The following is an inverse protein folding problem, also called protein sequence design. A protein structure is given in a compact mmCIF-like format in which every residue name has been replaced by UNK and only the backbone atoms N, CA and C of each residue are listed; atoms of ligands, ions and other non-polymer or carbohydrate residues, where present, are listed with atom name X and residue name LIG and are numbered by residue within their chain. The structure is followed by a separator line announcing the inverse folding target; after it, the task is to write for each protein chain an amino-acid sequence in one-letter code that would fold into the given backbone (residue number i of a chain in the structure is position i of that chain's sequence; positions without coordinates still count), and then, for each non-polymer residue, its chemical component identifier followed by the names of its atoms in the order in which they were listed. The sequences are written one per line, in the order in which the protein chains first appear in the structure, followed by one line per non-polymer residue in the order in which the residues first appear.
data_IF_077894410192
#
_entry.id   IF_077894410192
#
_cell.length_a   1.000
_cell.length_b   1.000
_cell.length_c   1.000
_cell.angle_alpha   90.00
_cell.angle_beta   90.00
_cell.angle_gamma   90.00
#
_symmetry.space_group_name_H-M   'P 1'
#
loop_
_entity.id
_entity.type
_entity.pdbx_description
1 polymer ?
#
# COMPACT_ATOMS: atom_id res chain seq x y z
N UNK A 1 -5.49 13.20 -16.55
CA UNK A 1 -4.54 13.37 -15.92
C UNK A 1 -4.56 12.18 -15.25
N UNK A 2 -3.29 11.22 -14.74
CA UNK A 2 -3.55 10.29 -14.26
C UNK A 2 -2.82 10.59 -12.35
N UNK A 3 -3.88 10.56 -11.69
CA UNK A 3 -3.89 10.34 -10.39
C UNK A 3 -2.26 9.41 -9.76
N UNK A 4 -1.91 9.64 -8.65
CA UNK A 4 -0.86 9.07 -7.50
C UNK A 4 -1.60 8.47 -6.95
N UNK A 5 -1.06 7.34 -6.47
CA UNK A 5 -1.97 6.92 -4.92
C UNK A 5 -0.73 5.69 -4.21
N UNK A 6 -0.76 5.56 -3.26
CA UNK A 6 0.04 4.49 -1.92
C UNK A 6 -1.39 3.18 -1.88
N UNK A 7 -1.00 2.10 -2.18
CA UNK A 7 -1.93 1.20 -1.73
C UNK A 7 -1.22 0.41 -0.59
N UNK A 8 -1.81 0.81 1.00
CA UNK A 8 -1.68 -0.24 1.78
C UNK A 8 -1.77 -1.87 1.75
N UNK A 9 -0.78 -2.28 2.93
CA UNK A 9 -0.13 -3.49 2.55
C UNK A 9 -1.78 -4.42 2.86
N UNK A 10 -2.71 -4.15 3.20
CA UNK A 10 -4.02 -4.45 3.89
C UNK A 10 -5.06 -4.70 2.65
N UNK A 11 -4.86 -3.64 1.59
CA UNK A 11 -5.79 -3.70 0.60
C UNK A 11 -4.94 -4.97 -0.45
N UNK A 12 -3.42 -4.69 -0.57
CA UNK A 12 -2.56 -5.66 -1.56
C UNK A 12 -3.47 -7.03 -0.71
N UNK A 13 -3.22 -7.31 0.87
CA UNK A 13 -3.55 -8.78 1.29
C UNK A 13 -5.39 -9.16 0.80
N UNK A 14 -6.11 -7.74 0.73
CA UNK A 14 -7.65 -8.40 0.67
C UNK A 14 -7.57 -8.90 -1.03
N UNK A 15 -7.43 -7.89 -1.82
CA UNK A 15 -7.06 -8.93 -2.88
C UNK A 15 -6.33 -9.92 -3.30
N UNK A 16 -5.29 -10.52 -2.88
CA UNK A 16 -4.25 -11.71 -2.88
C UNK A 16 -5.06 -12.78 -2.17
N UNK A 17 -6.02 -12.70 -0.53
CA UNK A 17 -6.34 -13.26 -0.07
C UNK A 17 -8.12 -13.61 -0.52
N UNK A 18 -8.39 -13.23 -1.46
CA UNK A 18 -9.84 -12.79 -1.55
C UNK A 18 -10.58 -12.43 -0.05
N UNK A 19 -10.59 -11.87 0.51
CA UNK A 19 -11.27 -11.45 1.83
C UNK A 19 -12.27 -10.64 1.59
N UNK A 20 -13.46 -11.66 1.93
CA UNK A 20 -14.88 -11.09 1.65
C UNK A 20 -14.82 -9.91 3.07
N UNK A 21 -15.53 -9.08 3.46
CA UNK A 21 -16.34 -7.95 1.76
C UNK A 21 -15.67 -7.11 0.84
N UNK A 22 -14.14 -7.34 1.35
CA UNK A 22 -12.98 -5.99 0.95
C UNK A 22 -12.86 -6.11 -0.48
N UNK A 23 -12.86 -7.66 -0.75
CA UNK A 23 -12.21 -8.21 -2.16
C UNK A 23 -12.18 -7.41 -3.63
N UNK A 24 -13.63 -7.25 -3.58
CA UNK A 24 -14.24 -6.04 -4.95
C UNK A 24 -13.99 -4.90 -5.06
N UNK A 25 -13.60 -4.41 -4.42
CA UNK A 25 -13.39 -2.88 -4.48
C UNK A 25 -11.58 -2.90 -4.37
N UNK A 26 -11.17 -3.55 -3.39
CA UNK A 26 -9.50 -3.67 -3.58
C UNK A 26 -8.99 -4.11 -4.81
N UNK A 27 -9.89 -5.34 -5.57
CA UNK A 27 -9.85 -5.78 -6.71
C UNK A 27 -9.79 -4.66 -7.86
N UNK A 28 -10.61 -3.65 -8.20
CA UNK A 28 -10.91 -2.22 -8.43
C UNK A 28 -9.88 -1.79 -8.76
N UNK A 29 -9.79 -0.98 -7.47
CA UNK A 29 -8.61 -0.34 -7.38
C UNK A 29 -7.31 -1.22 -8.02
N UNK A 30 -6.34 -2.10 -7.67
CA UNK A 30 -5.72 -2.75 -8.35
C UNK A 30 -5.95 -2.53 -10.28
N UNK A 31 -7.02 -3.31 -10.34
CA UNK A 31 -7.34 -3.49 -12.07
C UNK A 31 -7.34 -1.34 -12.50
N UNK A 32 -7.32 -0.49 -11.42
CA UNK A 32 -7.18 0.83 -12.13
C UNK A 32 -6.06 0.66 -12.48
N UNK A 33 -4.74 0.56 -11.64
CA UNK A 33 -3.28 0.46 -11.87
C UNK A 33 -2.96 -0.28 -13.25
N UNK A 34 -3.02 -0.90 -13.09
CA UNK A 34 -2.79 -2.27 -13.94
C UNK A 34 -3.49 -1.61 -15.59
N UNK A 35 -4.55 -1.24 -15.43
CA UNK A 35 -4.87 -0.26 -16.60
C UNK A 35 -4.40 0.98 -17.18
N UNK A 36 -3.66 1.41 -16.14
CA UNK A 36 -3.06 3.29 -16.70
C UNK A 36 -3.68 4.26 -15.98
N UNK A 37 -5.08 3.88 -15.41
CA UNK A 37 -5.90 5.12 -15.09
C UNK A 37 -5.70 5.67 -13.59
N UNK A 38 -4.39 5.16 -13.25
CA UNK A 38 -3.97 5.45 -11.69
C UNK A 38 -2.84 5.28 -12.05
N UNK A 39 -1.88 5.86 -11.28
CA UNK A 39 -0.46 5.31 -10.80
C UNK A 39 0.03 5.03 -9.06
N UNK A 40 0.02 3.82 -9.30
CA UNK A 40 0.42 3.15 -7.93
C UNK A 40 1.59 3.01 -7.54
N UNK A 41 1.88 3.01 -5.77
CA UNK A 41 3.11 2.77 -5.60
C UNK A 41 2.87 1.78 -4.56
N UNK A 42 3.90 0.76 -3.89
CA UNK A 42 3.61 -0.03 -2.54
C UNK A 42 4.93 0.27 -1.91
N UNK A 43 5.11 0.59 -0.70
CA UNK A 43 6.52 0.97 0.41
C UNK A 43 6.91 -0.30 0.13
N UNK A 44 8.18 -0.29 0.08
CA UNK A 44 9.23 -1.44 0.18
C UNK A 44 9.12 -2.45 1.49
N UNK A 45 8.80 -1.91 2.43
CA UNK A 45 8.33 -2.71 3.56
C UNK A 45 7.09 -3.47 3.74
N UNK A 46 6.08 -3.26 3.04
CA UNK A 46 4.68 -4.04 2.49
C UNK A 46 5.31 -5.39 1.97
N UNK A 47 5.90 -5.32 0.98
CA UNK A 47 6.55 -6.13 0.29
C UNK A 47 7.40 -7.63 1.12
N UNK A 48 7.94 -7.30 2.07
CA UNK A 48 8.98 -8.36 3.26
C UNK A 48 7.71 -8.38 3.96
N UNK A 49 6.93 -7.44 4.47
CA UNK A 49 6.06 -8.31 5.11
C UNK A 49 4.67 -9.39 5.03
N UNK A 50 4.74 -8.82 3.81
CA UNK A 50 3.50 -9.62 2.84
C UNK A 50 4.06 -11.14 2.49
N UNK A 51 5.25 -11.12 2.17
CA UNK A 51 6.01 -12.31 2.06
C UNK A 51 5.89 -13.31 3.64
N UNK A 52 5.81 -12.83 4.65
CA UNK A 52 5.86 -13.66 5.61
C UNK A 52 3.78 -13.61 5.62
N UNK A 53 3.34 -12.86 5.67
CA UNK A 53 2.08 -13.08 6.19
C UNK A 53 1.52 -13.75 4.97
N UNK A 54 1.90 -14.50 4.14
CA UNK A 54 1.18 -15.34 2.54
C UNK A 54 1.52 -16.37 3.13
N UNK A 55 2.38 -16.87 3.95
CA UNK A 55 3.12 -17.96 4.23
C UNK A 55 2.03 -19.39 4.68
N UNK A 56 1.01 -18.99 5.04
CA UNK A 56 0.22 -20.17 5.18
C UNK A 56 -0.70 -20.72 4.49
N UNK A 57 -0.56 -19.48 2.76
CA UNK A 57 -1.37 -19.75 1.77
C UNK A 57 -0.74 -19.84 1.11
N UNK A 58 0.34 -19.85 1.02
CA UNK A 58 1.16 -20.06 -0.53
C UNK A 58 2.87 -20.51 0.22
N UNK A 59 3.36 -21.31 -1.11
CA UNK A 59 4.59 -21.65 -0.52
C UNK A 59 5.62 -20.63 -1.07
N UNK A 60 7.08 -21.22 -1.07
CA UNK A 60 8.15 -19.93 -0.83
C UNK A 60 7.97 -19.24 -2.17
N UNK A 61 8.05 -20.32 -3.44
CA UNK A 61 8.26 -20.05 -5.01
C UNK A 61 6.97 -19.24 -4.76
N UNK A 62 5.48 -19.73 -4.66
CA UNK A 62 4.69 -19.32 -4.84
C UNK A 62 4.91 -17.44 -4.78
N UNK A 63 4.61 -17.31 -3.34
CA UNK A 63 4.98 -15.86 -2.67
C UNK A 63 6.21 -15.14 -3.61
N UNK A 64 7.69 -15.91 -4.01
CA UNK A 64 8.11 -15.00 -4.82
C UNK A 64 7.52 -14.48 -6.33
N UNK A 65 7.14 -15.60 -6.93
CA UNK A 65 6.35 -14.92 -7.86
C UNK A 65 5.25 -14.18 -7.78
N UNK A 66 4.43 -14.29 -7.08
CA UNK A 66 3.25 -13.11 -6.52
C UNK A 66 3.86 -11.94 -6.34
N UNK A 67 4.46 -11.49 -5.54
CA UNK A 67 5.15 -10.59 -5.05
C UNK A 67 6.02 -9.94 -5.89
N UNK A 68 6.90 -10.74 -6.79
CA UNK A 68 7.88 -10.25 -7.84
C UNK A 68 6.52 -9.51 -9.41
N UNK A 69 5.55 -10.11 -9.15
CA UNK A 69 4.64 -9.67 -10.42
C UNK A 69 3.90 -8.49 -9.84
N UNK A 70 3.77 -8.25 -8.69
CA UNK A 70 2.99 -7.03 -7.77
C UNK A 70 4.68 -5.87 -8.17
N UNK A 71 5.64 -6.13 -8.41
CA UNK A 71 6.59 -5.08 -8.30
C UNK A 71 6.60 -4.94 -9.78
N UNK A 72 6.39 -5.61 -10.54
CA UNK A 72 6.28 -5.21 -12.10
C UNK A 72 4.74 -4.06 -12.46
N UNK A 73 3.82 -4.53 -11.50
CA UNK A 73 2.63 -3.76 -11.88
C UNK A 73 2.72 -2.21 -11.06
N UNK A 74 2.95 -2.14 -10.04
CA UNK A 74 3.53 -0.95 -9.08
C UNK A 74 5.03 -0.31 -9.49
N UNK A 75 4.97 0.65 -8.70
CA UNK A 75 6.38 1.22 -8.40
C UNK A 75 6.16 1.15 -7.23
N UNK A 76 7.89 0.61 -6.33
CA UNK A 76 8.05 0.11 -5.45
C UNK A 76 9.09 1.47 -4.54
N UNK A 77 8.68 1.98 -3.63
CA UNK A 77 9.25 3.51 -3.07
C UNK A 77 10.15 2.78 -1.94
N UNK A 78 11.23 2.67 -2.01
CA UNK A 78 12.57 2.47 -1.36
C UNK A 78 11.99 3.53 0.22
N UNK A 79 13.06 2.42 1.15
CA UNK A 79 13.06 2.59 2.41
C UNK A 79 14.59 3.30 3.07
N UNK A 80 15.10 4.56 2.75
CA UNK A 80 16.30 4.64 2.68
C UNK A 80 16.53 5.52 4.48
N UNK A 81 17.70 5.58 5.05
CA UNK A 81 17.80 6.37 5.94
C UNK A 81 16.86 7.68 6.16
N UNK A 82 16.47 8.64 5.31
CA UNK A 82 16.54 9.58 5.55
C UNK A 82 14.91 9.48 5.74
N UNK A 83 14.21 8.46 5.30
CA UNK A 83 12.66 7.33 5.90
C UNK A 83 13.03 7.82 7.26
N UNK A 84 13.62 6.11 7.65
CA UNK A 84 13.84 6.30 8.25
C UNK A 84 13.75 6.89 9.82
N UNK A 85 14.66 7.96 9.41
CA UNK A 85 14.63 8.78 11.07
C UNK A 85 13.53 9.78 10.54
N UNK A 86 13.25 9.71 9.51
CA UNK A 86 11.90 10.84 9.45
C UNK A 86 10.73 10.22 10.66
N UNK A 87 10.53 8.76 10.39
CA UNK A 87 9.29 8.75 10.77
C UNK A 87 9.44 8.33 12.35
N UNK A 88 11.03 7.91 12.61
CA UNK A 88 11.22 7.56 14.17
C UNK A 88 11.57 8.84 14.75
N UNK A 89 11.04 9.96 13.87
CA UNK A 89 11.23 11.47 15.12
C UNK A 89 10.04 12.15 15.00
N UNK A 90 8.73 10.90 14.06
CA UNK A 90 7.31 11.47 14.10
C UNK A 90 6.71 10.64 15.59
N UNK A 91 6.81 11.41 16.63
CA UNK A 91 5.80 10.50 17.82
C UNK A 91 4.66 11.06 17.81
N UNK A 92 3.86 11.57 16.92
CA UNK A 92 2.19 11.46 16.49
C UNK A 92 2.19 10.15 16.16
N UNK A 93 2.72 9.59 15.11
CA UNK A 93 1.96 8.23 14.64
C UNK A 93 2.36 7.15 15.49
N UNK A 94 1.37 6.33 16.27
CA UNK A 94 1.41 5.58 17.23
C UNK A 94 2.18 3.90 16.63
N UNK A 95 2.17 4.09 15.13
CA UNK A 95 2.54 2.49 14.36
C UNK A 95 3.88 3.51 13.52
N UNK A 96 5.00 3.05 13.79
CA UNK A 96 5.81 3.40 13.39
C UNK A 96 5.96 3.19 11.43
N UNK A 97 5.59 1.94 11.22
CA UNK A 97 5.29 0.87 9.71
C UNK A 97 4.23 1.95 9.00
N UNK A 98 3.10 2.05 9.98
CA UNK A 98 2.14 3.35 9.21
C UNK A 98 2.76 4.55 8.74
N UNK A 99 3.75 5.09 9.85
CA UNK A 99 4.19 6.39 9.05
C UNK A 99 5.52 5.98 8.48
N UNK A 100 6.15 5.11 8.06
CA UNK A 100 6.62 4.83 6.98
C UNK A 100 5.86 4.71 5.61
N UNK A 101 4.88 4.09 5.45
CA UNK A 101 3.76 4.27 4.13
C UNK A 101 4.03 5.67 4.32
N UNK A 102 3.21 6.50 5.12
CA UNK A 102 2.96 7.67 4.78
C UNK A 102 4.49 8.62 4.29
N UNK A 103 5.45 8.03 4.84
CA UNK A 103 6.69 8.76 4.06
C UNK A 103 7.01 8.59 2.83
N UNK A 104 6.84 6.87 2.47
CA UNK A 104 6.74 6.77 1.22
C UNK A 104 5.92 7.43 0.62
N UNK A 105 4.64 7.39 0.57
CA UNK A 105 3.52 8.61 0.03
C UNK A 105 4.04 9.45 -0.65
N UNK A 106 4.72 10.46 0.38
CA UNK A 106 5.21 11.63 0.35
C UNK A 106 6.00 12.00 -0.70
N UNK A 107 7.00 10.71 -0.54
CA UNK A 107 8.20 10.89 -1.46
C UNK A 107 7.71 10.43 -3.24
N UNK A 108 6.82 9.95 -3.09
CA UNK A 108 6.27 9.50 -4.42
C UNK A 108 5.58 10.36 -5.25
N UNK A 109 5.07 11.57 -4.52
CA UNK A 109 3.52 12.02 -4.73
C UNK A 109 2.22 11.88 -4.91
N UNK A 110 2.07 10.54 -3.86
CA UNK A 110 0.60 10.60 -3.61
C UNK A 110 0.09 11.12 -3.23
N UNK A 111 -1.40 11.35 -3.84
CA UNK A 111 -2.31 12.52 -3.62
C UNK A 111 -3.02 11.31 -2.30
N UNK A 112 -3.24 10.06 -2.57
CA UNK A 112 -4.02 9.42 -1.09
C UNK A 112 -3.44 7.85 -0.74
N UNK A 113 -3.35 7.76 0.73
CA UNK A 113 -3.24 6.23 0.70
C UNK A 113 -4.57 5.84 0.71
N UNK A 114 -4.39 4.95 -0.02
CA UNK A 114 -5.63 3.58 -0.19
C UNK A 114 -5.79 2.99 0.82
N UNK A 115 -6.72 2.72 2.11
CA UNK A 115 -6.25 1.89 2.99
C UNK A 115 -7.54 1.50 3.58
N UNK A 116 -7.39 -0.08 4.58
CA UNK A 116 -9.40 -0.56 5.14
C UNK A 116 -8.84 1.02 6.71
N UNK A 117 -8.02 1.13 6.52
CA UNK A 117 -7.69 1.50 8.30
C UNK A 117 -7.36 3.06 8.03
N UNK A 118 -8.21 3.86 7.89
CA UNK A 118 -8.34 5.36 7.72
C UNK A 118 -7.81 5.62 8.95
N UNK A 119 -8.41 5.35 10.06
CA UNK A 119 -7.64 6.09 11.66
C UNK A 119 -6.64 5.56 12.14
N UNK A 120 -5.68 4.98 11.46
CA UNK A 120 -3.88 4.42 11.52
C UNK A 120 -3.36 5.92 11.01
N UNK A 121 -3.60 6.55 10.14
CA UNK A 121 -3.60 7.66 9.18
C UNK A 121 -4.06 9.30 9.70
N UNK A 122 -4.61 9.38 10.77
CA UNK A 122 -5.44 10.60 11.19
C UNK A 122 -4.03 11.76 11.55
N UNK A 123 -3.27 11.16 11.82
CA UNK A 123 -1.86 12.27 11.82
C UNK A 123 -1.06 12.92 10.26
N UNK A 124 -1.43 11.75 9.44
CA UNK A 124 -0.62 11.90 8.14
C UNK A 124 -0.52 13.19 7.41
N UNK A 125 0.41 13.55 6.55
CA UNK A 125 0.92 14.46 5.59
C UNK A 125 -0.22 14.04 4.05
N UNK A 126 -0.36 12.94 3.85
CA UNK A 126 -1.20 12.45 2.83
C UNK A 126 -2.55 12.27 3.65
N UNK A 127 -3.24 12.02 2.66
CA UNK A 127 -4.98 11.71 2.85
C UNK A 127 -5.15 10.70 2.97
N UNK A 128 -5.85 9.60 3.97
CA UNK A 128 -6.20 7.74 3.48
C UNK A 128 -7.16 8.14 3.75
N UNK A 129 -7.56 7.31 2.75
CA UNK A 129 -9.09 7.01 1.94
C UNK A 129 -9.38 5.76 1.60
N UNK A 130 -10.42 5.13 1.97
CA UNK A 130 -10.86 3.93 1.41
C UNK A 130 -11.06 3.33 0.50
N UNK A 131 -10.57 2.02 -0.22
CA UNK A 131 -10.64 1.87 -1.58
C UNK A 131 -11.93 2.46 -2.28
N UNK A 132 -13.17 2.06 -1.41
CA UNK A 132 -15.10 2.58 -1.83
C UNK A 132 -14.89 4.03 -1.98
N UNK A 133 -14.42 4.72 -1.48
CA UNK A 133 -13.92 6.23 -1.49
C UNK A 133 -13.86 6.80 -2.34
N UNK A 134 -11.92 6.07 -2.65
CA UNK A 134 -11.44 6.20 -4.41
C UNK A 134 -12.34 6.17 -5.34
N UNK A 135 -12.76 5.05 -5.27
CA UNK A 135 -13.11 4.68 -6.54
C UNK A 135 -14.28 5.59 -6.74
N UNK A 136 -15.01 6.46 -5.97
CA UNK A 136 -16.30 7.06 -5.92
C UNK A 136 -15.90 8.82 -6.69
N UNK A 137 -14.52 8.87 -6.38
CA UNK A 137 -14.28 10.56 -7.21
C UNK A 137 -14.40 10.49 -8.46
#
# INVERSE_FOLDING_TARGET
MVGKILIDTNVLLDYLLEREPFFEDAKKVISSCTEGNTKGCIAAHSISNMFFILRKDYTAKERREILSNLCTIFDVEGIDKAKLLSGLANEEFSDFEDCLQMECAKSYGAEYIVTRNVSDYSVSNIKAILPSEYLGL
#
